data_IF_817580420991
#
_entry.id   IF_817580420991
#
_cell.length_a   1.000
_cell.length_b   1.000
_cell.length_c   1.000
_cell.angle_alpha   90.00
_cell.angle_beta   90.00
_cell.angle_gamma   90.00
#
_symmetry.space_group_name_H-M   'P 1'
#
loop_
_entity.id
_entity.type
_entity.pdbx_description
1 polymer ?
#
# COMPACT_ATOMS: atom_id res chain seq x y z
N UNK A 1 9.27 -0.75 -6.04
CA UNK A 1 8.91 -0.66 -4.62
C UNK A 1 7.99 0.72 -4.41
N UNK A 2 7.32 0.54 -3.89
CA UNK A 2 6.04 1.15 -3.26
C UNK A 2 6.10 1.67 -1.83
N UNK A 3 6.54 3.40 -1.72
CA UNK A 3 7.03 3.76 -0.52
C UNK A 3 6.25 5.02 -0.10
N UNK A 4 5.24 5.09 0.66
CA UNK A 4 4.60 6.40 0.94
C UNK A 4 5.13 7.43 1.60
N UNK A 5 4.71 8.70 1.05
CA UNK A 5 5.15 10.03 1.10
C UNK A 5 4.88 10.14 2.10
N UNK A 6 4.98 9.80 3.43
CA UNK A 6 5.45 10.11 4.94
C UNK A 6 6.89 10.72 5.33
N UNK A 7 6.75 11.74 6.70
CA UNK A 7 7.84 11.79 7.33
C UNK A 7 8.87 10.29 7.40
N UNK A 8 8.28 9.34 7.29
CA UNK A 8 9.28 8.32 7.26
C UNK A 8 9.73 7.47 6.41
N UNK A 9 9.14 7.64 5.46
CA UNK A 9 9.11 6.63 4.32
C UNK A 9 8.22 5.63 4.11
N UNK A 10 7.27 5.29 4.63
CA UNK A 10 7.05 3.94 5.22
C UNK A 10 6.84 2.74 4.20
N UNK A 11 7.56 2.03 4.04
CA UNK A 11 7.63 0.40 2.70
C UNK A 11 6.15 -0.47 3.01
N UNK A 12 5.26 0.15 1.61
CA UNK A 12 3.77 0.12 1.52
C UNK A 12 3.82 -1.35 0.52
N UNK A 13 5.17 -2.16 0.39
CA UNK A 13 5.54 -3.16 -0.43
C UNK A 13 5.91 -3.44 -1.93
N UNK A 14 5.91 -4.12 -2.78
CA UNK A 14 6.52 -3.54 -4.10
C UNK A 14 5.20 -4.48 -5.10
N UNK A 15 5.14 -4.10 -6.19
CA UNK A 15 4.91 -3.86 -7.46
C UNK A 15 5.64 -5.42 -8.14
N UNK A 16 5.13 -6.72 -7.75
CA UNK A 16 5.70 -7.88 -8.57
C UNK A 16 4.31 -8.73 -8.45
N UNK A 17 4.66 -10.28 -8.59
CA UNK A 17 3.90 -11.43 -8.52
C UNK A 17 2.78 -11.55 -7.63
N UNK A 18 1.63 -12.24 -7.54
CA UNK A 18 0.98 -12.00 -6.64
C UNK A 18 1.59 -13.41 -5.68
N UNK A 19 2.18 -13.99 -5.97
CA UNK A 19 3.38 -15.41 -5.07
C UNK A 19 3.87 -15.23 -4.59
N UNK A 20 4.49 -13.69 -4.30
CA UNK A 20 5.64 -12.85 -3.88
C UNK A 20 5.49 -11.97 -2.39
N UNK A 21 5.93 -12.57 -1.31
CA UNK A 21 5.60 -12.19 0.00
C UNK A 21 5.07 -10.82 0.66
N UNK A 22 5.87 -9.84 -0.54
CA UNK A 22 6.08 -8.59 0.13
C UNK A 22 4.81 -7.51 -1.06
N UNK A 23 4.53 -8.32 -1.97
CA UNK A 23 3.85 -7.89 -3.17
C UNK A 23 2.71 -7.41 -2.79
N UNK A 24 1.92 -6.00 -3.16
CA UNK A 24 0.93 -5.79 -3.20
C UNK A 24 -0.31 -5.87 -4.11
N UNK A 25 0.23 -7.12 -4.71
CA UNK A 25 -0.87 -8.38 -5.71
C UNK A 25 -1.13 -9.64 -4.79
N UNK A 26 -0.09 -9.62 -3.91
CA UNK A 26 -0.42 -10.82 -3.02
C UNK A 26 -1.59 -10.39 -1.82
N UNK A 27 -2.93 -11.11 -2.39
CA UNK A 27 -4.03 -10.82 -0.61
C UNK A 27 -3.55 -11.88 -0.01
N UNK A 28 -2.86 -12.91 0.16
CA UNK A 28 -2.82 -13.60 1.84
C UNK A 28 -0.84 -12.72 1.67
N UNK A 29 -0.44 -11.92 1.32
CA UNK A 29 0.38 -10.98 1.37
C UNK A 29 0.17 -9.61 2.64
N UNK A 30 1.46 -9.43 3.24
CA UNK A 30 1.72 -8.25 4.37
C UNK A 30 1.51 -7.12 3.90
N UNK A 31 1.09 -7.07 2.21
CA UNK A 31 0.87 -5.44 2.08
C UNK A 31 -0.13 -5.48 0.77
N UNK A 32 -0.48 -6.78 0.45
CA UNK A 32 -1.66 -7.24 -0.74
C UNK A 32 -3.28 -7.44 -0.21
N UNK A 33 -2.91 -7.88 1.53
CA UNK A 33 -4.49 -7.81 2.09
C UNK A 33 -5.19 -6.76 2.19
N UNK A 34 -6.56 -6.56 1.81
CA UNK A 34 -7.64 -5.24 1.59
C UNK A 34 -7.74 -4.77 3.17
N UNK A 35 -7.59 -5.64 4.14
CA UNK A 35 -7.86 -5.76 5.43
C UNK A 35 -7.14 -5.10 6.62
N UNK A 36 -5.66 -5.20 6.11
CA UNK A 36 -4.69 -4.60 6.49
C UNK A 36 -3.95 -3.11 6.34
N UNK A 37 -4.34 -2.78 8.03
CA UNK A 37 -3.68 -1.28 8.01
C UNK A 37 -2.66 -0.42 7.32
N UNK A 38 -1.88 -1.31 6.75
CA UNK A 38 -0.96 -0.87 5.78
C UNK A 38 -1.32 -1.32 4.42
N UNK A 39 -2.15 -1.83 3.82
CA UNK A 39 -2.04 -2.31 2.43
C UNK A 39 -2.39 -0.74 2.13
N UNK A 40 -2.15 -0.54 0.66
CA UNK A 40 -2.92 0.42 -0.48
C UNK A 40 -4.09 0.12 -0.74
N UNK A 41 -4.42 -1.12 -0.82
CA UNK A 41 -6.11 -1.27 -1.07
C UNK A 41 -7.02 -1.26 0.20
N UNK A 42 -6.55 -1.03 1.24
CA UNK A 42 -7.58 -1.10 2.18
C UNK A 42 -7.82 1.03 2.17
N UNK A 43 -8.97 0.94 1.54
CA UNK A 43 -9.63 2.72 1.68
C UNK A 43 -9.95 2.89 3.04
N UNK A 44 -9.99 2.45 4.00
CA UNK A 44 -9.78 2.89 5.31
C UNK A 44 -8.20 2.95 5.89
N UNK A 45 -7.12 2.43 5.54
CA UNK A 45 -5.95 2.36 5.54
C UNK A 45 -5.57 4.00 5.87
N UNK A 46 -4.02 3.78 6.27
CA UNK A 46 -3.54 5.25 6.04
C UNK A 46 -2.71 5.33 4.78
N UNK A 47 -2.79 4.67 4.11
CA UNK A 47 -2.10 4.38 2.50
C UNK A 47 -3.07 4.68 1.31
N UNK A 48 -3.71 3.51 1.37
CA UNK A 48 -5.31 3.34 0.75
C UNK A 48 -6.23 4.47 0.29
N UNK A 49 -6.09 5.28 1.53
CA UNK A 49 -7.45 6.00 1.32
C UNK A 49 -7.19 7.31 0.33
N UNK A 50 -7.83 7.40 -0.69
CA UNK A 50 -7.66 8.46 -1.66
C UNK A 50 -7.79 10.15 -1.49
N UNK A 51 -8.51 10.10 -0.21
CA UNK A 51 -8.30 11.37 0.56
C UNK A 51 -7.42 11.87 1.40
N UNK A 52 -6.37 11.25 1.73
CA UNK A 52 -5.39 11.41 2.56
C UNK A 52 -3.73 12.06 1.81
N UNK A 53 -3.59 12.87 1.82
CA UNK A 53 -2.47 13.52 1.41
C UNK A 53 -1.17 12.66 1.03
N UNK A 54 -1.25 11.09 2.10
CA UNK A 54 -0.13 10.43 1.29
C UNK A 54 -0.48 9.10 0.43
N UNK A 55 -1.76 9.13 -0.19
CA UNK A 55 -1.84 8.75 -1.18
C UNK A 55 -1.59 8.19 -2.32
N UNK A 56 -0.30 7.41 -2.91
CA UNK A 56 -0.11 7.15 -3.44
C UNK A 56 0.00 7.60 -4.97
N UNK A 57 -1.31 7.57 -5.71
CA UNK A 57 -1.78 8.10 -6.71
C UNK A 57 -2.71 9.40 -6.54
N UNK A 58 -2.69 10.00 -5.82
CA UNK A 58 -2.89 11.37 -5.99
C UNK A 58 -1.79 11.98 -7.06
N UNK A 59 -2.76 12.37 -8.61
CA UNK A 59 -2.40 13.32 -9.24
C UNK A 59 -2.63 14.69 -9.02
N UNK A 60 -1.63 15.70 -8.48
CA UNK A 60 -1.76 16.90 -8.11
C UNK A 60 -0.60 17.48 -8.28
#
# INVERSE_FOLDING_TARGET
MIIAQDSSNTFCGKVASGFESRSIFNEFGTYGDEFISKSIWNDFSTFGNEFKSNYPFSEF
#
